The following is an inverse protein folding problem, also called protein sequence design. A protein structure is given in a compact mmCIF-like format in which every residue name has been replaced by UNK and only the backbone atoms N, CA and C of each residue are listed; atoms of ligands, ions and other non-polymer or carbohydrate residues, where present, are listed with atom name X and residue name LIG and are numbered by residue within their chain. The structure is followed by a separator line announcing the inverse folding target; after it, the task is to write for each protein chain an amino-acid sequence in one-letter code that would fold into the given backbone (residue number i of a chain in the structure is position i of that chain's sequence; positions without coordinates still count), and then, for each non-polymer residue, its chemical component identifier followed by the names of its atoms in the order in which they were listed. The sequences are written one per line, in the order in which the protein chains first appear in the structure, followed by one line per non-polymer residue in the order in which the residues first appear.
data_IF_569054604028
#
_entry.id   IF_569054604028
#
_cell.length_a   1.000
_cell.length_b   1.000
_cell.length_c   1.000
_cell.angle_alpha   90.00
_cell.angle_beta   90.00
_cell.angle_gamma   90.00
#
_symmetry.space_group_name_H-M   'P 1'
#
loop_
_entity.id
_entity.type
_entity.pdbx_description
1 polymer ?
#
# COMPACT_ATOMS: atom_id res chain seq x y z
N UNK A 1 -6.93 -15.32 -14.20
CA UNK A 1 -7.09 -14.29 -12.99
C UNK A 1 -5.93 -14.70 -11.68
N UNK A 2 -5.41 -13.73 -11.41
CA UNK A 2 -4.53 -13.94 -10.56
C UNK A 2 -5.32 -14.55 -8.76
N UNK A 3 -4.99 -15.52 -8.16
CA UNK A 3 -5.47 -16.12 -6.81
C UNK A 3 -5.00 -14.67 -5.83
N UNK A 4 -5.75 -14.72 -4.83
CA UNK A 4 -5.17 -14.01 -3.90
C UNK A 4 -4.33 -14.67 -3.09
N UNK A 5 -3.82 -13.83 -2.49
CA UNK A 5 -2.71 -14.12 -1.33
C UNK A 5 -3.26 -13.87 -0.25
N UNK A 6 -3.30 -15.17 0.20
CA UNK A 6 -3.91 -15.59 1.82
C UNK A 6 -2.52 -15.62 2.69
N UNK A 7 -3.00 -14.94 3.75
CA UNK A 7 -2.21 -14.72 5.19
C UNK A 7 -2.72 -15.57 6.41
N UNK A 8 -2.15 -15.76 6.83
CA UNK A 8 -3.51 -16.39 8.24
C UNK A 8 -4.21 -15.37 8.83
N UNK A 9 -4.01 -14.06 8.96
CA UNK A 9 -5.36 -13.63 9.65
C UNK A 9 -6.44 -12.72 8.58
N UNK A 10 -5.51 -12.69 7.06
CA UNK A 10 -6.06 -11.85 6.06
C UNK A 10 -5.90 -12.12 4.65
N UNK A 11 -6.93 -12.03 3.76
CA UNK A 11 -6.58 -12.08 2.54
C UNK A 11 -6.23 -11.21 1.69
N UNK A 12 -5.52 -10.97 0.44
CA UNK A 12 -5.29 -9.92 -0.33
C UNK A 12 -5.42 -10.25 -1.77
N UNK A 13 -6.53 -9.63 -2.32
CA UNK A 13 -6.78 -9.57 -3.73
C UNK A 13 -5.50 -9.09 -4.91
N UNK A 14 -5.47 -9.24 -5.83
CA UNK A 14 -4.01 -9.07 -6.67
C UNK A 14 -4.36 -8.61 -8.04
N UNK A 15 -5.86 -8.98 -8.56
CA UNK A 15 -5.59 -9.47 -9.95
C UNK A 15 -5.78 -8.18 -10.34
N UNK A 16 -6.39 -6.78 -10.17
CA UNK A 16 -6.41 -5.52 -10.59
C UNK A 16 -5.20 -4.56 -10.75
N UNK A 17 -4.01 -5.43 -9.98
CA UNK A 17 -2.70 -4.66 -9.76
C UNK A 17 -1.86 -5.35 -10.86
N UNK A 18 -0.71 -4.40 -11.18
CA UNK A 18 0.34 -4.12 -12.37
C UNK A 18 1.51 -4.76 -11.40
N UNK A 19 1.76 -4.75 -10.21
CA UNK A 19 2.50 -4.96 -9.52
C UNK A 19 1.76 -6.37 -8.78
N UNK A 20 2.34 -7.31 -8.78
CA UNK A 20 1.97 -8.36 -7.58
C UNK A 20 2.94 -8.42 -6.64
N UNK A 21 1.87 -9.01 -5.48
CA UNK A 21 2.35 -9.40 -4.37
C UNK A 21 4.37 -10.24 -4.64
N UNK A 22 4.95 -9.19 -4.14
CA UNK A 22 6.01 -10.17 -4.10
C UNK A 22 7.37 -10.43 -2.91
N UNK A 23 8.03 -11.02 -3.13
CA UNK A 23 9.00 -11.44 -1.32
C UNK A 23 9.21 -9.94 -0.81
N UNK A 24 9.62 -8.89 -1.98
CA UNK A 24 10.45 -7.63 -1.20
C UNK A 24 9.09 -6.86 -0.45
N UNK A 25 7.69 -6.86 -1.24
CA UNK A 25 6.56 -6.29 -0.01
C UNK A 25 7.13 -7.00 0.93
N UNK A 26 6.45 -8.06 1.12
CA UNK A 26 6.04 -9.30 2.16
C UNK A 26 7.34 -9.26 3.07
N UNK A 27 8.93 -8.94 2.88
CA UNK A 27 9.60 -8.57 3.80
C UNK A 27 9.79 -6.90 4.32
N UNK A 28 9.21 -6.49 3.22
CA UNK A 28 9.15 -4.89 4.20
C UNK A 28 8.06 -4.56 5.23
N UNK A 29 7.22 -5.35 4.73
CA UNK A 29 6.10 -5.58 5.95
C UNK A 29 6.51 -6.31 7.08
N UNK A 30 7.12 -7.06 7.09
CA UNK A 30 7.50 -8.00 8.01
C UNK A 30 9.04 -6.88 8.58
N UNK A 31 9.50 -6.37 8.30
CA UNK A 31 10.73 -5.69 9.02
C UNK A 31 10.65 -4.46 9.30
N UNK A 32 9.40 -3.74 8.72
CA UNK A 32 9.41 -2.82 8.98
C UNK A 32 9.27 -2.22 10.68
N UNK A 33 10.13 -1.53 11.49
CA UNK A 33 9.87 -1.27 12.90
C UNK A 33 8.65 -0.79 13.28
N UNK A 34 7.84 -1.07 14.19
CA UNK A 34 6.65 -0.68 14.88
C UNK A 34 7.04 -0.38 16.35
N UNK A 35 7.94 -0.50 16.90
CA UNK A 35 8.88 -0.41 18.05
C UNK A 35 7.64 0.71 18.78
N UNK A 36 8.34 1.98 18.19
CA UNK A 36 7.82 3.41 18.32
C UNK A 36 6.56 3.59 19.26
N UNK A 37 5.23 2.75 18.53
CA UNK A 37 3.82 2.76 18.16
C UNK A 37 3.08 3.86 17.65
N UNK A 38 3.78 3.70 16.14
CA UNK A 38 3.31 4.84 15.50
C UNK A 38 1.99 5.03 15.74
N UNK A 39 1.15 5.71 16.03
CA UNK A 39 0.05 6.37 15.67
C UNK A 39 -0.47 6.52 14.10
N UNK A 40 0.19 7.33 13.59
CA UNK A 40 0.21 7.69 11.94
C UNK A 40 0.78 6.89 10.99
N UNK A 41 0.88 5.97 9.80
CA UNK A 41 1.32 5.27 9.21
C UNK A 41 0.78 5.97 7.62
N UNK A 42 1.73 6.39 6.93
CA UNK A 42 1.41 6.40 5.18
C UNK A 42 2.32 5.28 4.35
N UNK A 43 1.25 5.26 3.68
CA UNK A 43 1.78 4.14 2.63
C UNK A 43 2.26 4.35 1.03
N UNK A 44 3.06 4.94 0.41
CA UNK A 44 2.95 5.80 -0.75
C UNK A 44 3.21 4.23 -1.51
N UNK A 45 1.79 4.66 -2.54
CA UNK A 45 2.11 3.58 -4.17
C UNK A 45 1.66 2.16 -3.55
N UNK A 46 0.53 2.39 -2.86
CA UNK A 46 0.38 0.92 -1.93
C UNK A 46 -0.18 -0.08 -2.56
N UNK A 47 -0.08 -0.46 -4.03
CA UNK A 47 -0.50 -1.02 -4.62
C UNK A 47 -1.70 -2.05 -3.81
N UNK A 48 -1.52 -3.14 -3.74
CA UNK A 48 -2.78 -3.91 -3.18
C UNK A 48 -3.02 -3.24 -1.76
N UNK A 49 -2.68 -2.97 -1.47
CA UNK A 49 -2.25 -2.32 0.23
C UNK A 49 -1.64 -3.45 1.01
N UNK A 50 -0.68 -4.10 0.51
CA UNK A 50 -0.12 -5.49 1.41
C UNK A 50 0.81 -4.87 2.79
N UNK A 51 1.85 -3.91 2.44
CA UNK A 51 2.27 -3.19 3.60
C UNK A 51 1.26 -3.03 4.36
N UNK A 52 0.67 -1.77 4.16
CA UNK A 52 -0.35 -1.28 5.39
C UNK A 52 -1.35 -2.81 6.07
N UNK A 53 -1.84 -3.29 5.26
CA UNK A 53 -2.18 -4.68 6.18
C UNK A 53 -1.07 -5.21 6.88
N UNK A 54 0.13 -5.58 6.75
CA UNK A 54 0.15 -6.38 7.20
C UNK A 54 1.51 -5.21 8.63
N UNK A 55 1.31 -4.03 8.74
CA UNK A 55 1.66 -3.27 9.71
C UNK A 55 0.30 -2.52 10.64
N UNK A 56 -0.88 -2.91 10.22
CA UNK A 56 -2.15 -2.86 10.81
C UNK A 56 -1.91 -4.18 11.85
N UNK A 57 -1.90 -5.51 11.14
CA UNK A 57 -1.64 -6.84 11.80
C UNK A 57 -0.67 -6.36 13.00
N UNK A 58 0.21 -6.04 12.89
CA UNK A 58 1.03 -5.46 13.87
C UNK A 58 1.77 -4.32 14.93
N UNK A 59 0.92 -3.76 14.83
CA UNK A 59 0.37 -2.24 15.49
C UNK A 59 -0.49 -2.05 15.80
N UNK A 60 -0.30 -0.80 16.73
CA UNK A 60 -1.89 0.07 17.06
C UNK A 60 -1.85 0.97 16.48
N UNK A 61 -1.50 0.88 15.33
CA UNK A 61 -1.64 2.30 14.58
C UNK A 61 -3.09 2.45 14.03
N UNK A 62 -3.33 3.66 14.51
CA UNK A 62 -5.00 4.01 14.32
C UNK A 62 -5.21 4.66 13.11
N UNK A 63 -4.44 5.39 12.50
CA UNK A 63 -4.62 5.80 10.97
C UNK A 63 -3.83 5.48 10.00
N UNK A 64 -3.46 4.60 9.13
CA UNK A 64 -3.22 4.09 8.51
C UNK A 64 -3.51 4.51 7.06
N UNK A 65 -3.14 5.60 6.58
CA UNK A 65 -3.32 5.69 5.18
C UNK A 65 -2.53 5.53 3.94
N UNK A 66 -2.95 5.25 2.88
CA UNK A 66 -2.79 4.90 1.79
C UNK A 66 -3.00 5.70 0.27
N UNK A 67 -1.87 6.00 0.09
CA UNK A 67 -2.02 6.40 -1.59
C UNK A 67 -1.66 5.91 -2.48
N UNK A 68 -2.33 6.01 -3.64
CA UNK A 68 -2.57 5.27 -5.30
C UNK A 68 -3.17 5.86 -6.00
N UNK A 69 -2.07 5.99 -7.56
CA UNK A 69 -2.71 6.72 -8.73
C UNK A 69 -3.18 6.29 -9.57
N UNK A 70 -2.95 4.85 -9.48
CA UNK A 70 -3.30 3.61 -10.58
C UNK A 70 -5.32 3.35 -9.78
N UNK A 71 -6.02 3.60 -10.93
CA UNK A 71 -7.12 3.57 -10.46
C UNK A 71 -7.62 2.38 -10.22
N UNK A 72 -7.06 1.37 -11.04
CA UNK A 72 -7.58 -0.55 -10.67
C UNK A 72 -6.47 -0.65 -9.41
N UNK A 73 -5.84 -0.12 -9.13
CA UNK A 73 -4.58 -0.74 -7.83
C UNK A 73 -5.41 0.06 -6.58
N UNK A 74 -5.93 1.24 -6.93
CA UNK A 74 -6.64 2.25 -5.69
C UNK A 74 -8.28 1.47 -5.48
N UNK A 75 -8.61 0.68 -6.12
CA UNK A 75 -9.94 0.03 -5.98
C UNK A 75 -9.78 -1.38 -5.20
N UNK A 76 -9.02 -2.33 -5.72
CA UNK A 76 -7.89 -3.41 -5.35
C UNK A 76 -7.86 -3.23 -3.95
N UNK A 77 -6.79 -1.91 -3.78
CA UNK A 77 -6.42 -1.65 -2.15
C UNK A 77 -7.59 -1.59 -1.09
N UNK A 78 -8.48 -0.54 -1.79
CA UNK A 78 -9.52 -0.23 -0.47
C UNK A 78 -10.75 -1.17 -0.53
N UNK A 79 -10.70 -2.27 -1.55
CA UNK A 79 -11.31 -3.62 -1.63
C UNK A 79 -10.77 -4.57 -0.38
N UNK A 80 -9.13 -4.65 -0.47
CA UNK A 80 -8.08 -5.16 0.34
C UNK A 80 -8.92 -4.68 1.87
N UNK A 81 -8.57 -3.23 1.74
CA UNK A 81 -8.83 -2.88 3.31
C UNK A 81 -10.18 -3.20 3.40
N UNK A 82 -11.24 -3.09 2.84
CA UNK A 82 -12.69 -3.03 3.60
C UNK A 82 -12.91 -4.93 4.43
N UNK A 83 -12.40 -5.27 3.61
CA UNK A 83 -12.25 -7.03 3.71
C UNK A 83 -11.58 -7.29 4.80
N UNK A 84 -10.65 -6.57 5.49
CA UNK A 84 -9.50 -7.45 6.27
C UNK A 84 -10.34 -6.93 7.90
N UNK A 85 -9.82 -7.73 9.26
CA UNK A 85 -10.32 -7.13 10.25
C UNK A 85 -9.98 -5.72 10.80
N UNK A 86 -9.22 -5.04 9.95
CA UNK A 86 -8.70 -3.42 10.30
C UNK A 86 -9.74 -2.44 9.39
N UNK A 87 -10.58 -2.81 9.10
CA UNK A 87 -10.94 -1.91 8.19
C UNK A 87 -11.03 -0.31 8.74
N UNK A 88 -11.17 -0.67 10.23
CA UNK A 88 -11.66 0.60 10.72
C UNK A 88 -10.84 1.71 11.13
N UNK A 89 -9.18 0.85 10.81
CA UNK A 89 -8.06 1.69 10.91
C UNK A 89 -7.25 2.23 9.52
N UNK A 90 -7.96 1.28 8.17
CA UNK A 90 -7.39 1.51 7.07
C UNK A 90 -7.88 2.84 6.37
N UNK A 91 -7.44 3.70 5.40
CA UNK A 91 -7.65 4.23 4.38
C UNK A 91 -7.02 4.62 3.06
N UNK A 92 -7.83 4.24 2.14
CA UNK A 92 -7.24 4.47 0.54
C UNK A 92 -7.31 5.51 0.00
N UNK A 93 -6.87 6.31 -0.59
CA UNK A 93 -6.79 7.90 -1.26
C UNK A 93 -6.39 7.43 -2.85
N UNK A 94 -7.31 8.25 -3.59
CA UNK A 94 -7.29 7.90 -4.95
C UNK A 94 -5.94 9.39 -5.32
N UNK A 95 -5.11 9.38 -4.97
CA UNK A 95 -4.20 10.34 -5.10
C UNK A 95 -2.63 10.18 -5.30
N UNK A 96 -2.03 11.37 -5.97
CA UNK A 96 -0.30 11.34 -5.95
C UNK A 96 -0.37 11.95 -4.66
N UNK A 97 1.02 11.71 -4.47
CA UNK A 97 2.24 12.23 -3.33
C UNK A 97 1.90 13.77 -3.05
N UNK A 98 1.95 14.58 -4.58
CA UNK A 98 1.99 15.83 -4.24
C UNK A 98 0.69 16.67 -4.24
N UNK A 99 -0.27 16.06 -4.63
CA UNK A 99 -1.74 16.30 -4.52
C UNK A 99 -2.26 15.95 -2.95
N UNK A 100 -1.36 14.51 -2.34
CA UNK A 100 -2.00 14.64 -0.70
C UNK A 100 -1.16 15.24 -0.06
N UNK A 101 0.01 15.64 0.02
CA UNK A 101 0.56 16.41 0.60
C UNK A 101 -0.28 18.13 0.49
N UNK A 102 -0.27 18.50 -0.62
CA UNK A 102 -1.18 19.62 -1.04
C UNK A 102 -2.12 19.68 0.22
N UNK A 103 -2.98 18.78 0.02
CA UNK A 103 -4.64 18.87 0.74
C UNK A 103 -4.23 18.70 2.32
N UNK A 104 -3.65 17.99 2.42
CA UNK A 104 -3.63 17.10 3.75
C UNK A 104 -2.87 17.62 4.96
N UNK A 105 -0.97 18.24 4.43
CA UNK A 105 -0.31 18.78 5.32
C UNK A 105 0.02 18.16 6.27
N UNK A 106 -0.48 17.36 6.88
CA UNK A 106 0.12 16.65 8.18
C UNK A 106 1.74 15.90 7.80
N UNK A 107 1.56 15.67 8.90
CA UNK A 107 2.76 14.55 9.26
C UNK A 107 2.82 13.26 9.68
N UNK A 108 3.13 12.35 9.66
CA UNK A 108 2.98 11.19 9.29
C UNK A 108 4.11 10.43 10.53
N UNK A 109 3.77 9.96 11.57
CA UNK A 109 5.19 8.82 12.42
C UNK A 109 5.90 7.66 11.74
N UNK A 110 5.57 7.20 10.76
CA UNK A 110 6.12 6.23 10.00
C UNK A 110 5.72 6.12 8.48
N UNK A 111 6.61 6.06 7.45
CA UNK A 111 6.16 6.11 6.32
C UNK A 111 6.88 5.31 5.51
N UNK A 112 6.17 4.40 4.54
CA UNK A 112 6.75 3.05 3.81
C UNK A 112 6.21 2.81 2.53
N UNK A 113 7.49 2.76 1.79
CA UNK A 113 7.16 3.09 0.39
C UNK A 113 8.06 1.60 -0.15
N UNK A 114 6.86 0.93 -0.90
CA UNK A 114 7.51 -0.06 -1.59
C UNK A 114 7.41 -0.18 -3.16
N UNK A 115 8.47 0.90 -3.85
CA UNK A 115 7.90 1.25 -5.14
C UNK A 115 8.52 -0.08 -5.90
N UNK A 116 7.76 0.22 -7.27
CA UNK A 116 7.94 -1.31 -7.92
C UNK A 116 9.64 -0.99 -8.56
N UNK A 117 10.19 -2.64 -9.05
CA UNK A 117 11.61 -2.31 -9.47
C UNK A 117 11.36 -3.11 -10.73
N UNK A 118 12.00 -2.64 -11.45
CA UNK A 118 11.64 -2.70 -13.46
C UNK A 118 12.77 -2.38 -13.85
N UNK A 119 13.15 -3.69 -15.25
CA UNK A 119 14.31 -2.74 -15.99
C UNK A 119 13.99 -1.36 -16.51
N UNK A 120 14.65 -0.73 -17.23
CA UNK A 120 14.62 -0.06 -18.28
C UNK A 120 13.24 0.26 -19.04
N UNK A 121 13.33 -0.88 -19.81
CA UNK A 121 12.79 -1.91 -21.07
C UNK A 121 10.81 -1.60 -20.54
N UNK A 122 10.73 -1.69 -19.18
CA UNK A 122 9.00 -1.77 -19.23
C UNK A 122 8.90 -0.29 -18.44
N UNK A 123 9.70 0.95 -18.24
CA UNK A 123 9.50 2.39 -17.81
C UNK A 123 8.56 2.95 -19.08
N UNK A 124 8.70 2.51 -20.48
CA UNK A 124 8.38 3.13 -21.65
C UNK A 124 6.98 2.46 -22.07
N UNK A 125 6.44 1.30 -21.25
CA UNK A 125 5.34 0.15 -21.96
C UNK A 125 4.41 0.60 -20.52
N UNK A 126 4.40 0.62 -19.83
CA UNK A 126 3.69 0.70 -18.75
C UNK A 126 3.23 1.98 -17.71
N UNK A 127 3.07 3.18 -18.23
CA UNK A 127 2.75 4.30 -17.46
C UNK A 127 2.37 4.36 -16.02
N UNK A 128 1.02 3.42 -15.78
CA UNK A 128 0.72 3.49 -14.46
C UNK A 128 1.73 3.02 -13.19
N UNK A 129 2.43 1.81 -14.03
CA UNK A 129 3.48 1.54 -13.25
C UNK A 129 4.70 2.91 -12.83
N UNK A 130 5.13 3.39 -13.60
CA UNK A 130 6.22 4.06 -13.52
C UNK A 130 5.42 5.39 -12.70
N UNK A 131 4.46 5.45 -12.95
CA UNK A 131 3.36 6.82 -12.08
C UNK A 131 3.73 6.72 -10.54
N UNK A 132 3.39 5.27 -10.25
CA UNK A 132 3.71 4.75 -9.27
C UNK A 132 4.83 4.62 -8.52
N UNK A 133 5.92 5.20 -9.30
CA UNK A 133 7.44 5.16 -8.63
C UNK A 133 7.29 6.67 -8.70
N UNK A 134 8.33 6.55 -7.41
CA UNK A 134 8.26 8.21 -6.50
C UNK A 134 10.28 8.45 -6.63
#
# INVERSE_FOLDING_TARGET
MEKPFKFKQFTVKQDRCAMKIGTDGVLLGAWTSVKHNPFSVLDIGSGTGILSLMIAQRSHAEQIEAIEIDDDAYEQCSENFENSPWNDRLFCYHASLLEFVEEVGDSFDLIVCNPPFYSEDYKTENKSRDLARF
#
